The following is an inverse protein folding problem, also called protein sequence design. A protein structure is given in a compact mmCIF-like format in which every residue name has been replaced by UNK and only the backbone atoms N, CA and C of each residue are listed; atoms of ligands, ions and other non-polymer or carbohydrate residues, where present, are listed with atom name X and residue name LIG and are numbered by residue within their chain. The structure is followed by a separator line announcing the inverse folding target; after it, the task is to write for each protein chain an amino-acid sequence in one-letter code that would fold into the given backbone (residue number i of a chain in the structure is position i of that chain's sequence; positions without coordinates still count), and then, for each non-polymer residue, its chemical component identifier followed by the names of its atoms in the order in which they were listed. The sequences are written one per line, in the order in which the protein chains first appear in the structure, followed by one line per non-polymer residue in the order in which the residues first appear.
data_IF_944663189910
#
_entry.id   IF_944663189910
#
_cell.length_a   1.000
_cell.length_b   1.000
_cell.length_c   1.000
_cell.angle_alpha   90.00
_cell.angle_beta   90.00
_cell.angle_gamma   90.00
#
_symmetry.space_group_name_H-M   'P 1'
#
loop_
_entity.id
_entity.type
_entity.pdbx_description
1 polymer ?
#
# COMPACT_ATOMS: atom_id res chain seq x y z
N UNK A 1 19.80 6.72 6.63
CA UNK A 1 18.02 7.43 6.28
C UNK A 1 18.06 5.95 5.37
N UNK A 2 16.72 5.22 5.93
CA UNK A 2 16.02 4.27 4.94
C UNK A 2 15.80 4.42 3.86
N UNK A 3 15.38 3.27 2.68
CA UNK A 3 14.69 3.71 1.52
C UNK A 3 13.51 3.25 1.35
N UNK A 4 12.41 4.34 1.51
CA UNK A 4 11.43 4.46 1.52
C UNK A 4 10.71 3.09 0.63
N UNK A 5 9.78 2.40 0.85
CA UNK A 5 8.83 1.35 0.41
C UNK A 5 8.36 2.06 -0.55
N UNK A 6 8.51 1.65 -2.30
CA UNK A 6 8.41 2.23 -3.16
C UNK A 6 6.58 2.40 -3.21
N UNK A 7 6.15 0.64 -3.02
CA UNK A 7 4.74 0.56 -3.17
C UNK A 7 3.83 1.42 -2.10
N UNK A 8 4.62 1.96 -0.69
CA UNK A 8 3.53 2.62 -0.10
C UNK A 8 4.14 4.27 -0.59
N UNK A 9 5.14 4.49 -0.93
CA UNK A 9 5.44 6.02 -1.56
C UNK A 9 4.14 6.31 -3.44
N UNK A 10 3.96 4.94 -3.52
CA UNK A 10 2.99 4.64 -5.12
C UNK A 10 1.68 5.20 -4.31
N UNK A 11 1.34 4.52 -3.56
CA UNK A 11 -0.23 4.46 -2.57
C UNK A 11 -0.64 6.16 -2.32
N UNK A 12 0.68 6.88 -1.74
CA UNK A 12 0.63 8.29 -1.20
C UNK A 12 0.50 9.18 -2.38
N UNK A 13 1.37 8.95 -3.50
CA UNK A 13 1.10 9.88 -4.56
C UNK A 13 0.12 9.21 -5.64
N UNK A 14 -0.92 8.53 -5.83
CA UNK A 14 -2.33 8.48 -5.80
C UNK A 14 -3.59 9.51 -5.09
N UNK A 15 -2.44 9.90 -4.09
CA UNK A 15 -3.78 10.72 -3.09
C UNK A 15 -4.55 9.52 -1.92
N UNK A 16 -3.76 8.24 -1.93
CA UNK A 16 -4.16 7.68 -1.36
C UNK A 16 -3.72 7.38 0.14
N UNK A 17 -4.09 6.65 1.26
CA UNK A 17 -3.75 6.63 2.55
C UNK A 17 -3.64 4.78 2.83
N UNK A 18 -2.38 5.20 4.09
CA UNK A 18 -1.38 3.66 4.05
C UNK A 18 -1.98 3.44 5.45
N UNK A 19 -2.26 2.11 5.82
CA UNK A 19 -2.72 1.22 7.15
C UNK A 19 -1.87 0.18 6.71
N UNK A 20 -1.15 -0.02 7.87
CA UNK A 20 -0.34 -1.39 8.16
C UNK A 20 -0.85 -2.45 8.82
N UNK A 21 -1.03 -3.50 8.72
CA UNK A 21 -2.55 -4.01 9.39
C UNK A 21 -1.29 -5.60 9.24
N UNK A 22 -1.46 -6.10 10.58
CA UNK A 22 -0.65 -7.90 10.34
C UNK A 22 -1.94 -8.93 10.08
N UNK A 23 -1.47 -9.35 9.19
CA UNK A 23 -1.53 -10.48 8.68
C UNK A 23 -1.44 -11.98 9.20
N UNK A 24 -2.26 -12.88 9.50
CA UNK A 24 -1.79 -13.98 10.12
C UNK A 24 -1.88 -14.82 8.98
N UNK A 25 -0.89 -15.59 8.43
CA UNK A 25 0.58 -16.07 8.65
C UNK A 25 1.62 -14.93 8.26
N UNK A 26 1.35 -13.86 7.65
CA UNK A 26 1.94 -13.65 6.79
C UNK A 26 3.10 -12.29 7.00
N UNK A 27 3.07 -11.59 8.24
CA UNK A 27 3.56 -10.92 8.64
C UNK A 27 2.73 -9.26 8.86
N UNK A 28 3.41 -8.36 8.98
CA UNK A 28 2.80 -6.97 7.90
C UNK A 28 2.76 -7.17 6.88
N UNK A 29 1.55 -6.07 6.73
CA UNK A 29 0.52 -6.22 4.88
C UNK A 29 0.36 -4.62 5.01
N UNK A 30 0.90 -4.32 4.09
CA UNK A 30 0.47 -2.58 3.85
C UNK A 30 -1.14 -2.10 2.90
N UNK A 31 -1.84 -2.00 3.07
CA UNK A 31 -3.06 -1.62 2.45
C UNK A 31 -3.15 -0.34 2.14
N UNK A 32 -3.39 0.03 0.69
CA UNK A 32 -3.62 1.61 0.20
C UNK A 32 -4.94 1.83 -0.07
N UNK A 33 -5.69 2.90 0.92
CA UNK A 33 -6.94 3.01 1.02
C UNK A 33 -6.81 4.29 0.03
N UNK A 34 -7.87 3.79 -1.27
CA UNK A 34 -7.71 4.62 -2.53
C UNK A 34 -8.99 5.98 -2.36
N UNK A 35 -8.48 6.95 -3.08
CA UNK A 35 -9.87 7.90 -2.58
C UNK A 35 -10.87 7.68 -3.23
N UNK A 36 -11.13 6.57 -4.45
CA UNK A 36 -12.37 5.64 -4.88
C UNK A 36 -13.18 5.26 -3.84
N UNK A 37 -12.36 4.61 -2.46
CA UNK A 37 -13.31 3.82 -1.81
C UNK A 37 -12.97 2.67 -2.03
N UNK A 38 -11.71 1.96 -2.84
CA UNK A 38 -11.51 1.17 -3.01
C UNK A 38 -9.63 0.56 -2.28
N UNK A 39 -9.90 -0.37 -1.56
CA UNK A 39 -8.75 -0.88 -0.37
C UNK A 39 -7.93 -1.83 -0.86
N UNK A 40 -6.78 -1.74 -1.02
CA UNK A 40 -5.74 -2.61 -1.98
C UNK A 40 -4.81 -3.38 -1.26
N UNK A 41 -3.87 -4.03 -1.38
CA UNK A 41 -2.39 -4.66 -0.60
C UNK A 41 -1.56 -3.45 -1.47
N UNK A 42 -0.79 -3.03 -0.84
CA UNK A 42 0.47 -1.87 -1.53
C UNK A 42 1.08 -2.47 -2.43
N UNK A 43 1.47 -3.78 -2.61
CA UNK A 43 2.60 -4.07 -3.41
C UNK A 43 1.57 -4.59 -4.56
N UNK A 44 0.25 -4.92 -4.33
CA UNK A 44 -0.39 -5.75 -5.57
C UNK A 44 -0.74 -4.68 -6.50
N UNK A 45 -0.89 -3.21 -5.75
CA UNK A 45 -1.21 -1.90 -6.35
C UNK A 45 -0.38 -1.91 -7.34
N UNK A 46 1.64 -1.64 -6.17
CA UNK A 46 2.40 -1.21 -7.48
C UNK A 46 2.87 -2.50 -8.33
N UNK A 47 2.32 -3.45 -8.45
CA UNK A 47 2.86 -4.10 -9.51
C UNK A 47 1.37 -4.61 -10.53
N UNK A 48 0.38 -3.70 -10.23
CA UNK A 48 -0.75 -3.72 -11.19
C UNK A 48 -0.55 -2.61 -11.63
N UNK A 49 0.28 -1.09 -11.54
CA UNK A 49 0.40 -0.02 -12.11
C UNK A 49 -0.77 0.58 -12.70
N UNK A 50 -2.03 0.79 -12.67
CA UNK A 50 -3.08 1.04 -12.88
C UNK A 50 -3.11 2.34 -13.14
#
# INVERSE_FOLDING_TARGET
MGVPNPASVYCLGRGGSLEITTGDPAGEIGLCHLPDGRVVEEWELYRTQE
#
